data_IF_128896423822
#
_entry.id   IF_128896423822
#
_cell.length_a   1.000
_cell.length_b   1.000
_cell.length_c   1.000
_cell.angle_alpha   90.00
_cell.angle_beta   90.00
_cell.angle_gamma   90.00
#
_symmetry.space_group_name_H-M   'P 1'
#
loop_
_entity.id
_entity.type
_entity.pdbx_description
1 polymer ?
#
# COMPACT_ATOMS: atom_id res chain seq x y z
N UNK A 1 9.50 -3.20 -11.50
CA UNK A 1 9.65 -4.96 -10.29
C UNK A 1 8.00 -4.65 -9.53
N UNK A 2 7.27 -5.94 -9.68
CA UNK A 2 5.80 -5.52 -9.15
C UNK A 2 6.41 -5.66 -7.26
N UNK A 3 6.23 -4.97 -6.50
CA UNK A 3 5.69 -5.20 -5.08
C UNK A 3 4.62 -6.53 -4.90
N UNK A 4 5.80 -7.26 -3.81
CA UNK A 4 5.05 -8.15 -3.09
C UNK A 4 4.17 -7.96 -1.70
N UNK A 5 2.93 -8.82 -1.43
CA UNK A 5 2.19 -8.90 -0.82
C UNK A 5 3.49 -8.75 0.50
N UNK A 6 3.99 -9.25 0.95
CA UNK A 6 5.08 -9.99 2.52
C UNK A 6 5.87 -8.55 2.47
N UNK A 7 6.58 -7.53 0.94
CA UNK A 7 7.60 -6.09 1.02
C UNK A 7 6.54 -5.54 1.28
N UNK A 8 5.41 -5.40 0.47
CA UNK A 8 4.23 -4.43 1.44
C UNK A 8 4.09 -4.01 2.79
N UNK A 9 3.77 -5.15 3.31
CA UNK A 9 3.04 -5.31 4.30
C UNK A 9 4.11 -4.83 5.30
N UNK A 10 5.81 -5.50 5.03
CA UNK A 10 7.00 -5.33 5.88
C UNK A 10 7.30 -3.54 5.84
N UNK A 11 6.81 -2.88 4.47
CA UNK A 11 7.14 -1.46 3.96
C UNK A 11 5.95 -0.79 5.48
N UNK A 12 5.09 -1.27 5.30
CA UNK A 12 3.67 -0.33 6.10
C UNK A 12 4.05 -0.90 7.53
N UNK A 13 4.30 -1.76 7.81
CA UNK A 13 5.09 -1.93 9.13
C UNK A 13 5.66 -0.98 9.69
N UNK A 14 6.89 -1.01 8.56
CA UNK A 14 8.26 -0.25 9.22
C UNK A 14 8.93 -1.19 9.58
N UNK A 15 9.07 -2.58 9.50
CA UNK A 15 9.73 -3.75 9.39
C UNK A 15 11.20 -3.99 8.15
N UNK A 16 10.37 -3.45 7.15
CA UNK A 16 11.50 -4.06 6.05
C UNK A 16 11.87 -2.36 5.36
N UNK A 17 13.54 -2.23 5.34
CA UNK A 17 13.98 -0.85 5.03
C UNK A 17 13.53 -0.33 3.43
N UNK A 18 13.12 0.31 3.71
CA UNK A 18 12.57 1.67 2.74
C UNK A 18 13.98 2.19 2.17
N UNK A 19 14.21 1.54 0.49
CA UNK A 19 15.64 1.87 -0.23
C UNK A 19 15.27 3.37 -0.74
N UNK A 20 14.33 4.03 -0.45
CA UNK A 20 14.65 4.85 -0.97
C UNK A 20 15.96 6.25 -0.73
N UNK A 21 16.65 6.45 -1.54
CA UNK A 21 18.06 7.04 -0.76
C UNK A 21 17.34 8.57 -0.29
N UNK A 22 16.06 8.65 -1.31
CA UNK A 22 15.84 10.45 -0.65
C UNK A 22 14.80 10.60 0.52
N UNK A 23 14.39 11.24 1.02
CA UNK A 23 12.78 11.31 1.78
C UNK A 23 11.39 11.27 1.23
N UNK A 24 11.93 12.15 -0.40
CA UNK A 24 10.56 11.74 -1.82
C UNK A 24 10.30 10.57 -1.95
N UNK A 25 11.45 9.95 -2.16
CA UNK A 25 11.23 8.41 -2.79
C UNK A 25 11.08 7.75 -1.61
N UNK A 26 11.39 7.53 -0.53
CA UNK A 26 10.86 6.94 0.80
C UNK A 26 9.50 7.04 0.33
N UNK A 27 8.67 8.35 0.75
CA UNK A 27 7.64 8.39 0.77
C UNK A 27 6.72 7.87 -0.51
N UNK A 28 7.05 7.66 -1.83
CA UNK A 28 6.93 7.46 -2.79
C UNK A 28 6.82 5.76 -2.83
N UNK A 29 7.69 5.15 -1.90
CA UNK A 29 7.28 3.43 -1.94
C UNK A 29 6.87 3.27 -0.73
N UNK A 30 6.74 4.21 0.01
CA UNK A 30 5.46 4.10 1.49
C UNK A 30 4.65 4.01 1.01
N UNK A 31 3.98 5.22 -0.72
CA UNK A 31 2.66 5.15 -0.91
C UNK A 31 2.21 3.99 -1.72
N UNK A 32 3.28 3.53 -2.37
CA UNK A 32 3.06 2.40 -3.20
C UNK A 32 2.81 1.04 -2.47
N UNK A 33 4.06 0.70 -1.82
CA UNK A 33 3.03 -0.52 -0.49
C UNK A 33 1.94 -0.31 -0.02
N UNK A 34 1.08 0.85 0.58
CA UNK A 34 0.20 0.82 0.77
C UNK A 34 -0.84 0.58 -0.68
N UNK A 35 -0.76 1.41 -1.76
CA UNK A 35 -1.22 1.47 -2.55
C UNK A 35 -1.50 -0.38 -3.60
N UNK A 36 -0.59 -1.08 -3.15
CA UNK A 36 -0.66 -2.37 -3.39
C UNK A 36 -1.55 -2.90 -2.39
N UNK A 37 -1.45 -3.04 -1.43
CA UNK A 37 -2.32 -3.60 -0.29
C UNK A 37 -3.77 -3.05 -0.38
N UNK A 38 -4.25 -2.04 -0.56
CA UNK A 38 -5.60 -1.55 -0.94
C UNK A 38 -6.06 -2.48 -2.73
N UNK A 39 -5.11 -2.50 -3.40
CA UNK A 39 -5.32 -2.75 -4.80
C UNK A 39 -5.61 -4.42 -4.61
N UNK A 40 -5.09 -5.21 -3.77
CA UNK A 40 -4.92 -6.65 -3.49
C UNK A 40 -5.93 -6.47 -2.40
N UNK A 41 -6.69 -5.94 -1.34
CA UNK A 41 -7.79 -6.09 -0.98
C UNK A 41 -6.72 -6.29 0.34
N UNK A 42 -5.67 -6.78 0.76
CA UNK A 42 -4.70 -7.41 1.72
C UNK A 42 -5.04 -6.61 3.30
N UNK A 43 -4.69 -4.81 2.71
CA UNK A 43 -4.91 -4.67 4.04
C UNK A 43 -6.65 -4.80 4.74
N UNK A 44 -7.99 -5.21 3.79
CA UNK A 44 -9.11 -5.00 4.83
C UNK A 44 -9.09 -7.01 5.68
N UNK A 45 -8.15 -7.64 5.17
CA UNK A 45 -8.10 -9.14 6.11
C UNK A 45 -6.99 -9.06 6.54
N UNK A 46 -6.03 -8.07 7.23
CA UNK A 46 -4.81 -7.76 8.12
C UNK A 46 -5.69 -7.44 9.79
N UNK A 47 -5.16 -7.12 10.44
CA UNK A 47 -5.17 -6.55 11.46
C UNK A 47 -5.54 -4.99 11.15
N UNK A 48 -6.88 -4.76 12.20
CA UNK A 48 -8.15 -3.55 12.07
C UNK A 48 -7.22 -2.32 11.86
N UNK A 49 -6.04 -2.08 12.09
CA UNK A 49 -5.24 -0.71 12.04
C UNK A 49 -4.79 -0.53 10.04
N UNK A 50 -4.81 -1.74 9.74
CA UNK A 50 -4.30 -1.78 8.53
C UNK A 50 -5.62 -1.10 7.33
N UNK A 51 -6.67 -1.49 7.86
CA UNK A 51 -8.12 -1.11 6.78
C UNK A 51 -8.34 0.47 7.28
N UNK A 52 -8.13 0.77 8.69
CA UNK A 52 -8.31 2.04 9.18
C UNK A 52 -7.26 2.91 8.21
N UNK A 53 -6.12 2.80 8.25
CA UNK A 53 -5.10 3.41 7.70
C UNK A 53 -4.70 3.46 6.69
N UNK A 54 -5.50 2.70 5.70
CA UNK A 54 -5.93 2.41 3.99
C UNK A 54 -7.13 3.30 3.74
N UNK A 55 -8.23 3.51 4.69
CA UNK A 55 -9.14 4.33 4.63
C UNK A 55 -9.01 5.74 4.86
N UNK A 56 -7.94 6.07 6.11
CA UNK A 56 -7.56 7.42 5.92
C UNK A 56 -6.68 7.86 4.76
N UNK A 57 -5.88 6.79 4.15
CA UNK A 57 -4.51 7.42 2.92
C UNK A 57 -5.72 7.75 1.46
N UNK A 58 -7.13 7.08 1.80
CA UNK A 58 -7.82 6.96 0.72
C UNK A 58 -8.73 8.64 0.39
N UNK A 59 -8.77 8.89 1.53
CA UNK A 59 -9.64 9.78 1.90
C UNK A 59 -8.92 11.01 1.80
N UNK A 60 -7.59 11.24 2.33
CA UNK A 60 -6.72 12.36 2.10
C UNK A 60 -6.00 12.31 0.65
N UNK A 61 -6.48 11.36 -0.22
CA UNK A 61 -6.23 11.19 -1.84
C UNK A 61 -4.63 11.07 -1.74
N UNK A 62 -4.04 10.25 -0.99
CA UNK A 62 -2.45 9.84 -1.25
C UNK A 62 -3.12 8.05 -1.67
N UNK A 63 -3.55 8.10 -1.59
CA UNK A 63 -3.50 6.81 -2.13
C UNK A 63 -5.06 6.62 -2.75
N UNK A 64 -5.75 5.73 -3.94
CA UNK A 64 -6.67 5.12 -4.39
C UNK A 64 -7.55 4.08 -4.01
N UNK A 65 -8.78 4.55 -4.27
CA UNK A 65 -9.69 2.80 -4.08
C UNK A 65 -9.23 1.92 -4.74
N UNK A 66 -9.24 0.40 -4.90
CA UNK A 66 -8.85 -0.61 -5.59
C UNK A 66 -9.25 -0.28 -6.63
N UNK A 67 -8.68 -0.34 -7.71
CA UNK A 67 -9.65 -0.97 -9.27
C UNK A 67 -10.13 -2.26 -9.03
N UNK A 68 -11.64 -1.93 -9.46
CA UNK A 68 -12.25 -3.57 -9.65
C UNK A 68 -11.03 -3.85 -11.81
N UNK A 69 -10.22 -4.51 -11.34
CA UNK A 69 -9.95 -5.48 -12.06
C UNK A 69 -10.86 -5.70 -13.55
N UNK A 70 -11.45 -5.31 -14.35
CA UNK A 70 -12.76 -5.26 -14.87
C UNK A 70 -11.40 -6.54 -15.97
N UNK A 71 -11.74 -8.30 -15.37
CA UNK A 71 -12.03 -8.74 -16.21
C UNK A 71 -12.37 -8.94 -18.04
N UNK A 72 -11.41 -8.09 -18.40
CA UNK A 72 -12.09 -8.33 -20.04
C UNK A 72 -12.38 -10.00 -20.08
N UNK A 73 -13.28 -10.41 -20.40
CA UNK A 73 -14.01 -11.49 -20.89
C UNK A 73 -13.31 -11.76 -22.25
#
# INVERSE_FOLDING_TARGET
MEMDNFTATGIAEGLVENTGETPEEQREIEIAAWQHLIDTGLCWQLQGWFGRTATHLIEEEICRPASQKTEDT
#
